data_IF_641985898957
#
_entry.id   IF_641985898957
#
_cell.length_a   1.000
_cell.length_b   1.000
_cell.length_c   1.000
_cell.angle_alpha   90.00
_cell.angle_beta   90.00
_cell.angle_gamma   90.00
#
_symmetry.space_group_name_H-M   'P 1'
#
loop_
_entity.id
_entity.type
_entity.pdbx_description
1 polymer ?
#
# COMPACT_ATOMS: atom_id res chain seq x y z
N UNK A 1 3.64 -32.30 16.64
CA UNK A 1 1.83 -32.46 17.36
C UNK A 1 1.10 -31.71 16.32
N UNK A 2 0.34 -32.47 15.99
CA UNK A 2 -1.19 -31.44 15.24
C UNK A 2 -1.57 -30.66 15.96
N UNK A 3 -1.85 -29.15 15.54
CA UNK A 3 -2.80 -28.23 16.17
C UNK A 3 -4.05 -28.74 16.11
N UNK A 4 -4.62 -28.26 17.78
CA UNK A 4 -6.01 -28.92 18.05
C UNK A 4 -6.65 -27.20 17.41
N UNK A 5 -7.54 -27.81 16.91
CA UNK A 5 -8.83 -27.27 16.10
C UNK A 5 -10.00 -26.51 17.11
N UNK A 6 -10.43 -25.08 17.38
CA UNK A 6 -10.78 -24.92 17.97
C UNK A 6 -12.54 -25.27 17.70
N UNK A 7 -13.10 -25.43 19.17
CA UNK A 7 -14.56 -26.01 18.74
C UNK A 7 -15.26 -24.12 19.03
N UNK A 8 -15.36 -23.76 18.06
CA UNK A 8 -16.30 -22.48 18.13
C UNK A 8 -17.24 -22.50 18.54
N UNK A 9 -18.39 -23.29 18.68
CA UNK A 9 -19.84 -23.38 19.92
C UNK A 9 -19.35 -22.93 21.45
N UNK A 10 -18.32 -22.99 22.00
CA UNK A 10 -18.87 -22.01 23.61
C UNK A 10 -16.98 -21.66 23.76
N UNK A 11 -17.06 -19.72 22.81
CA UNK A 11 -16.23 -19.31 23.38
C UNK A 11 -16.47 -17.72 24.17
N UNK A 12 -16.54 -17.85 25.46
CA UNK A 12 -17.10 -16.86 25.97
C UNK A 12 -15.92 -15.57 25.81
N UNK A 13 -16.18 -14.60 24.96
CA UNK A 13 -15.03 -13.48 24.72
C UNK A 13 -14.48 -12.91 25.92
N UNK A 14 -13.38 -12.76 25.86
CA UNK A 14 -12.74 -12.21 27.31
C UNK A 14 -12.06 -11.18 27.10
N UNK A 15 -11.70 -10.59 27.86
CA UNK A 15 -10.69 -9.46 27.68
C UNK A 15 -9.79 -9.45 27.05
N UNK A 16 -9.19 -10.46 26.90
CA UNK A 16 -7.67 -10.50 26.01
C UNK A 16 -8.39 -10.70 24.44
N UNK A 17 -9.19 -10.86 24.55
CA UNK A 17 -10.24 -11.47 23.04
C UNK A 17 -10.61 -9.99 22.20
N UNK A 18 -11.04 -9.37 23.42
CA UNK A 18 -11.35 -7.87 23.09
C UNK A 18 -9.90 -6.86 22.94
N UNK A 19 -8.99 -6.88 23.54
CA UNK A 19 -7.66 -6.16 23.57
C UNK A 19 -6.97 -7.04 22.23
N UNK A 20 -7.17 -8.19 21.72
CA UNK A 20 -6.83 -8.60 20.82
C UNK A 20 -7.62 -8.31 19.43
N UNK A 21 -9.18 -7.53 19.48
CA UNK A 21 -9.60 -6.98 18.84
C UNK A 21 -9.36 -5.83 18.31
N UNK A 22 -8.62 -5.20 18.99
CA UNK A 22 -7.91 -3.88 19.01
C UNK A 22 -6.65 -3.82 17.97
N UNK A 23 -6.01 -4.93 17.89
CA UNK A 23 -4.94 -5.00 17.38
C UNK A 23 -4.82 -4.96 15.53
N UNK A 24 -4.49 -4.41 14.40
CA UNK A 24 -3.77 -4.80 13.76
C UNK A 24 -4.00 -6.46 12.83
N UNK A 25 -4.99 -6.67 12.02
CA UNK A 25 -5.28 -7.73 11.39
C UNK A 25 -4.39 -8.08 10.71
N UNK A 26 -3.13 -7.96 10.37
CA UNK A 26 -2.40 -8.38 9.50
C UNK A 26 -2.56 -9.62 8.75
N UNK A 27 -3.13 -10.58 9.58
CA UNK A 27 -3.40 -11.63 8.63
C UNK A 27 -4.76 -11.55 7.23
N UNK A 28 -5.16 -10.01 7.11
CA UNK A 28 -6.44 -10.17 5.89
C UNK A 28 -5.52 -9.57 5.05
N UNK A 29 -4.16 -8.72 4.96
CA UNK A 29 -3.03 -8.41 3.82
C UNK A 29 -3.16 -9.81 3.19
N UNK A 30 -3.03 -9.67 1.98
CA UNK A 30 -2.60 -10.96 1.35
C UNK A 30 -0.98 -11.26 1.14
N UNK A 31 -0.56 -12.03 1.14
CA UNK A 31 0.62 -12.75 1.33
C UNK A 31 1.74 -12.08 -0.18
N UNK A 32 0.90 -12.25 -1.11
CA UNK A 32 1.00 -11.37 -2.40
C UNK A 32 1.65 -10.05 -2.72
N UNK A 33 0.90 -9.31 -1.84
CA UNK A 33 0.65 -7.74 -1.58
C UNK A 33 2.53 -7.56 -0.79
N UNK A 34 2.12 -8.18 0.26
CA UNK A 34 3.60 -8.35 1.13
C UNK A 34 5.08 -8.26 0.43
N UNK A 35 4.84 -10.14 -0.44
CA UNK A 35 6.23 -9.89 -1.24
C UNK A 35 6.43 -9.18 -2.21
N UNK A 36 5.37 -8.92 -2.65
CA UNK A 36 5.96 -8.08 -3.83
C UNK A 36 6.29 -6.51 -4.01
N UNK A 37 5.41 -5.78 -2.24
CA UNK A 37 5.68 -4.73 -2.14
C UNK A 37 7.16 -4.72 -1.39
N UNK A 38 7.59 -5.80 -0.56
CA UNK A 38 8.92 -5.89 -0.50
C UNK A 38 10.06 -5.86 -1.63
N UNK A 39 9.74 -6.95 -2.30
CA UNK A 39 10.58 -7.12 -3.20
C UNK A 39 10.96 -5.85 -4.52
N UNK A 40 9.51 -4.34 -4.54
CA UNK A 40 9.77 -3.62 -5.09
C UNK A 40 10.59 -2.54 -4.11
N UNK A 41 10.16 -2.42 -2.83
CA UNK A 41 11.15 -2.06 -2.22
C UNK A 41 12.90 -2.33 -1.80
N UNK A 42 13.11 -3.93 -2.21
CA UNK A 42 14.18 -4.03 -1.65
C UNK A 42 14.88 -3.32 -3.63
N UNK A 43 14.60 -3.06 -4.69
CA UNK A 43 15.18 -2.64 -6.04
C UNK A 43 15.47 -1.34 -5.62
N UNK A 44 14.12 -0.63 -4.72
CA UNK A 44 14.33 1.05 -4.43
C UNK A 44 15.72 0.96 -3.43
N UNK A 45 15.40 0.04 -2.54
CA UNK A 45 16.46 0.09 -1.46
C UNK A 45 18.42 0.16 -2.61
N UNK A 46 18.56 -0.74 -3.69
CA UNK A 46 19.40 -1.15 -3.65
C UNK A 46 19.93 0.59 -5.08
N UNK A 47 19.10 1.33 -5.15
CA UNK A 47 19.45 2.97 -5.78
C UNK A 47 19.63 3.66 -5.03
N UNK A 48 18.76 3.84 -3.58
CA UNK A 48 18.66 5.06 -2.80
C UNK A 48 19.21 4.69 -1.29
N UNK A 49 19.25 3.07 -0.90
CA UNK A 49 19.20 2.77 0.46
C UNK A 49 17.98 2.59 1.29
N UNK A 50 18.01 1.79 2.26
CA UNK A 50 16.75 1.11 2.73
C UNK A 50 16.04 2.68 3.44
N UNK A 51 14.03 2.72 3.59
CA UNK A 51 14.10 3.69 4.31
C UNK A 51 14.43 4.87 4.23
N UNK A 52 15.10 5.16 3.08
CA UNK A 52 15.75 6.66 2.76
C UNK A 52 14.33 8.01 2.98
N UNK A 53 13.72 7.44 2.59
CA UNK A 53 12.76 8.44 2.67
C UNK A 53 11.92 8.72 4.65
N UNK A 54 12.32 8.05 4.94
CA UNK A 54 12.61 8.79 6.60
C UNK A 54 13.57 9.92 7.12
N UNK A 55 14.81 9.52 6.48
CA UNK A 55 15.41 10.58 6.71
C UNK A 55 15.21 12.21 5.67
N UNK A 56 15.30 11.64 4.50
CA UNK A 56 14.70 12.61 3.44
C UNK A 56 13.62 13.18 3.02
N UNK A 57 12.95 14.10 3.49
CA UNK A 57 11.47 14.19 2.89
C UNK A 57 11.15 14.11 0.99
N UNK A 58 9.91 13.71 1.15
CA UNK A 58 9.84 13.40 -0.05
C UNK A 58 8.06 13.66 -0.69
N UNK A 59 7.64 14.48 -2.06
CA UNK A 59 7.05 15.08 -2.68
C UNK A 59 5.69 13.88 -2.64
N UNK A 60 4.58 14.38 -2.33
CA UNK A 60 3.47 13.35 -2.43
C UNK A 60 3.08 13.44 -4.28
N UNK A 61 3.02 14.78 -4.55
CA UNK A 61 2.96 14.82 -6.05
C UNK A 61 4.02 13.54 -6.90
N UNK A 62 4.89 14.22 -6.81
CA UNK A 62 5.92 12.93 -7.49
C UNK A 62 5.70 11.63 -6.97
N UNK A 63 5.34 11.43 -5.84
CA UNK A 63 4.70 9.71 -5.73
C UNK A 63 3.26 9.59 -5.79
N UNK A 64 2.35 10.36 -5.71
CA UNK A 64 0.96 9.90 -6.82
C UNK A 64 1.38 9.86 -7.90
N UNK A 65 2.12 10.55 -8.80
CA UNK A 65 2.31 10.41 -10.28
C UNK A 65 3.19 8.94 -10.41
N UNK A 66 4.20 8.69 -9.82
CA UNK A 66 5.11 7.81 -10.06
C UNK A 66 3.59 6.32 -10.20
N UNK A 67 2.45 6.44 -9.09
CA UNK A 67 1.25 5.54 -8.59
C UNK A 67 1.21 5.24 -10.19
N UNK A 68 0.33 6.43 -10.81
CA UNK A 68 -0.26 7.01 -11.89
C UNK A 68 0.32 6.27 -13.16
N UNK A 69 1.67 6.35 -13.19
CA UNK A 69 2.12 5.83 -14.23
C UNK A 69 2.75 4.14 -14.15
N UNK A 70 2.43 3.44 -13.16
CA UNK A 70 2.27 2.09 -12.91
C UNK A 70 0.84 1.79 -13.43
N UNK A 71 -0.09 2.24 -12.77
CA UNK A 71 -1.61 2.14 -12.77
C UNK A 71 -1.90 2.03 -14.42
N UNK A 72 -1.09 3.21 -14.68
CA UNK A 72 -1.83 3.17 -16.69
C UNK A 72 -0.94 2.32 -17.18
N UNK A 73 -0.11 1.83 -17.25
CA UNK A 73 0.96 0.79 -18.09
C UNK A 73 -0.06 -0.15 -17.57
N UNK A 74 -0.23 -1.03 -16.53
CA UNK A 74 -1.32 -2.11 -16.11
C UNK A 74 -2.46 -1.89 -16.88
N UNK A 75 -2.92 -0.92 -17.04
CA UNK A 75 -4.43 -0.74 -17.52
C UNK A 75 -4.25 -1.24 -19.40
N UNK A 76 -2.98 -0.33 -20.01
CA UNK A 76 -2.71 -0.40 -20.98
C UNK A 76 -2.21 -2.30 -21.29
N UNK A 77 -2.18 -2.85 -20.23
CA UNK A 77 -2.14 -4.81 -20.76
C UNK A 77 -0.33 -4.70 -20.51
N UNK A 78 0.45 -4.08 -19.84
CA UNK A 78 1.90 -4.29 -19.48
C UNK A 78 1.74 -4.72 -18.06
N UNK A 79 1.82 -6.39 -17.81
CA UNK A 79 1.58 -6.59 -16.88
C UNK A 79 2.79 -6.11 -15.98
N UNK A 80 4.09 -6.43 -16.69
CA UNK A 80 5.29 -6.00 -15.51
C UNK A 80 5.99 -4.92 -16.60
N UNK A 81 6.90 -4.81 -15.38
CA UNK A 81 7.78 -2.89 -15.26
C UNK A 81 9.47 -3.61 -15.70
N UNK A 82 9.49 -3.29 -17.47
CA UNK A 82 10.73 -3.73 -17.84
C UNK A 82 11.46 -2.82 -17.26
N UNK A 83 11.49 -1.91 -16.79
CA UNK A 83 12.87 -0.60 -16.74
C UNK A 83 13.35 -0.87 -15.31
N UNK A 84 12.66 -2.05 -14.45
CA UNK A 84 13.69 -2.24 -12.73
C UNK A 84 13.57 -3.81 -13.01
N UNK A 85 13.75 -4.33 -11.72
CA UNK A 85 13.08 -5.88 -11.67
C UNK A 85 12.48 -6.94 -12.10
N UNK A 86 11.53 -6.45 -13.17
CA UNK A 86 10.91 -7.22 -13.83
C UNK A 86 9.77 -7.45 -13.37
N UNK A 87 9.23 -6.57 -12.12
CA UNK A 87 8.21 -7.11 -11.32
C UNK A 87 6.82 -6.58 -11.40
N UNK A 88 5.51 -6.77 -11.75
CA UNK A 88 4.45 -6.39 -11.81
C UNK A 88 4.15 -4.83 -11.48
N UNK A 89 3.40 -4.26 -12.19
CA UNK A 89 3.49 -2.76 -12.02
C UNK A 89 2.68 -2.48 -10.34
N UNK A 90 2.34 -3.44 -10.45
CA UNK A 90 1.00 -3.51 -8.82
C UNK A 90 2.12 -3.25 -7.64
N UNK A 91 3.14 -3.86 -7.90
CA UNK A 91 4.17 -4.40 -7.18
C UNK A 91 4.92 -2.68 -6.66
N UNK A 92 5.45 -2.31 -7.46
CA UNK A 92 5.60 -1.08 -7.13
C UNK A 92 4.41 0.15 -6.95
N UNK A 93 3.23 0.26 -6.89
CA UNK A 93 2.06 0.48 -6.69
C UNK A 93 1.81 0.40 -5.20
N UNK A 94 2.23 -1.15 -4.86
CA UNK A 94 1.90 -1.32 -3.48
C UNK A 94 3.50 -0.70 -2.30
N UNK A 95 4.43 -0.57 -3.12
CA UNK A 95 5.87 0.27 -2.71
C UNK A 95 5.22 1.31 -2.15
N UNK A 96 5.15 2.09 -3.12
CA UNK A 96 4.98 3.20 -3.23
C UNK A 96 3.87 4.04 -2.14
N UNK A 97 3.22 3.08 -2.20
CA UNK A 97 2.00 3.73 -1.04
C UNK A 97 2.49 3.22 -0.33
N UNK A 98 3.15 2.48 0.49
CA UNK A 98 3.76 1.96 1.27
C UNK A 98 4.51 3.09 2.21
N UNK A 99 5.46 3.73 0.86
CA UNK A 99 6.52 4.36 1.21
C UNK A 99 5.93 5.88 1.97
N UNK A 100 4.91 6.33 0.85
CA UNK A 100 3.96 7.79 1.03
C UNK A 100 3.45 7.59 2.79
N UNK A 101 2.43 6.22 2.81
CA UNK A 101 2.62 6.38 4.42
C UNK A 101 3.72 6.26 5.27
N UNK A 102 4.19 5.51 5.18
CA UNK A 102 5.66 5.59 6.18
C UNK A 102 6.38 7.15 6.56
N UNK A 103 6.43 7.66 5.19
CA UNK A 103 6.68 8.93 5.02
C UNK A 103 6.09 9.79 6.15
N UNK A 104 4.55 9.69 6.13
CA UNK A 104 3.48 10.81 6.35
C UNK A 104 4.20 10.14 7.89
N UNK A 105 3.83 9.07 8.57
CA UNK A 105 3.66 8.69 10.03
C UNK A 105 5.18 9.01 10.56
N UNK A 106 6.17 9.47 9.85
CA UNK A 106 7.51 10.14 10.26
C UNK A 106 7.48 11.75 10.10
N UNK A 107 6.26 12.13 9.66
CA UNK A 107 6.75 13.57 8.98
C UNK A 107 8.08 13.88 7.93
N UNK A 108 7.99 12.96 7.00
CA UNK A 108 8.88 13.48 6.00
C UNK A 108 7.67 13.50 4.78
N UNK A 109 6.99 13.20 4.65
CA UNK A 109 6.19 13.35 3.95
C UNK A 109 5.76 15.16 2.99
N UNK A 110 6.13 15.76 2.28
CA UNK A 110 5.66 17.44 1.97
C UNK A 110 4.51 17.18 1.17
N UNK A 111 3.38 17.85 1.75
CA UNK A 111 2.37 17.74 1.16
C UNK A 111 2.05 19.13 -0.07
N UNK A 112 2.65 18.95 -1.27
CA UNK A 112 2.81 19.37 -2.64
C UNK A 112 1.36 19.85 -3.40
N UNK A 113 0.70 19.34 -2.95
CA UNK A 113 -0.53 19.27 -3.55
C UNK A 113 -1.26 20.34 -4.21
N UNK A 114 -1.49 21.03 -5.45
CA UNK A 114 -1.94 21.52 -5.80
C UNK A 114 -3.47 22.28 -4.93
N UNK A 115 -4.24 23.80 -4.89
CA UNK A 115 -5.50 23.84 -4.56
C UNK A 115 -6.35 22.41 -5.30
N UNK A 116 -7.39 21.87 -3.80
CA UNK A 116 -8.65 20.75 -4.07
C UNK A 116 -9.09 21.18 -5.33
N UNK A 117 -9.62 20.64 -6.12
CA UNK A 117 -10.45 20.25 -7.10
C UNK A 117 -11.20 19.32 -6.71
N UNK A 118 -12.57 19.50 -8.30
CA UNK A 118 -13.53 19.04 -7.78
C UNK A 118 -13.44 17.35 -8.94
N UNK A 119 -12.47 16.80 -8.34
CA UNK A 119 -12.63 15.33 -9.08
C UNK A 119 -13.70 14.07 -8.98
N UNK A 120 -13.43 14.13 -7.21
CA UNK A 120 -14.94 13.51 -6.46
C UNK A 120 -16.34 13.53 -7.60
N UNK A 121 -16.31 15.01 -7.20
CA UNK A 121 -17.88 15.10 -6.88
C UNK A 121 -18.28 15.23 -8.74
N UNK A 122 -17.05 15.18 -9.75
CA UNK A 122 -17.19 14.83 -11.07
C UNK A 122 -17.72 13.87 -11.23
N UNK A 123 -17.11 12.56 -10.63
CA UNK A 123 -17.08 10.93 -10.75
C UNK A 123 -18.39 11.12 -10.38
N UNK A 124 -18.78 11.38 -9.05
CA UNK A 124 -20.18 11.22 -8.47
C UNK A 124 -21.19 11.06 -9.95
N UNK A 125 -21.26 11.87 -10.66
CA UNK A 125 -22.37 12.41 -11.71
C UNK A 125 -22.29 11.48 -12.90
N UNK A 126 -21.42 10.11 -12.45
CA UNK A 126 -21.58 8.92 -13.28
C UNK A 126 -21.31 8.11 -12.81
N UNK A 127 -21.28 7.69 -11.89
CA UNK A 127 -21.88 6.56 -10.85
C UNK A 127 -23.09 6.09 -10.95
N UNK A 128 -23.50 4.78 -11.49
CA UNK A 128 -24.74 4.01 -11.68
C UNK A 128 -25.01 3.82 -10.00
N UNK A 129 -25.98 5.16 -9.69
CA UNK A 129 -26.72 4.38 -7.86
C UNK A 129 -27.15 3.36 -8.11
N UNK A 130 -26.50 2.25 -7.06
CA UNK A 130 -27.37 0.89 -7.00
C UNK A 130 -28.81 1.06 -6.25
#
# INVERSE_FOLDING_TARGET
MPRRKADVTKVAISLKDVAAGKKAPLHFFPAAGIIYGALACKEGAGKYGPYNWREKPISLVQHLSALRRHILAALDGQWRDPNGADLPHLAKVVATAAIILDANSVGKLIDDLPPPGKAAEILDQYEVKK
#
